data_IF_108461458063
#
_entry.id   IF_108461458063
#
_cell.length_a   1.000
_cell.length_b   1.000
_cell.length_c   1.000
_cell.angle_alpha   90.00
_cell.angle_beta   90.00
_cell.angle_gamma   90.00
#
_symmetry.space_group_name_H-M   'P 1'
#
loop_
_entity.id
_entity.type
_entity.pdbx_description
1 polymer ?
#
# COMPACT_ATOMS: atom_id res chain seq x y z
N UNK A 1 -21.22 -4.32 -37.90
CA UNK A 1 -20.87 -5.67 -37.39
C UNK A 1 -19.05 -5.35 -38.20
N UNK A 2 -18.72 -4.60 -37.47
CA UNK A 2 -17.21 -4.23 -38.47
C UNK A 2 -15.96 -5.18 -37.60
N UNK A 3 -15.57 -6.59 -38.78
CA UNK A 3 -14.75 -7.05 -38.24
C UNK A 3 -13.35 -7.17 -38.98
N UNK A 4 -12.69 -5.39 -38.69
CA UNK A 4 -11.50 -5.00 -39.75
C UNK A 4 -10.63 -4.66 -38.11
N UNK A 5 -10.12 -4.84 -37.21
CA UNK A 5 -8.83 -4.63 -36.68
C UNK A 5 -8.42 -5.52 -36.02
N UNK A 6 -8.17 -7.29 -36.08
CA UNK A 6 -7.27 -8.28 -35.89
C UNK A 6 -6.46 -8.71 -36.82
N UNK A 7 -5.84 -7.58 -37.37
CA UNK A 7 -4.25 -8.28 -38.05
C UNK A 7 -3.02 -7.43 -36.82
N UNK A 8 -2.21 -7.80 -36.47
CA UNK A 8 -1.19 -8.12 -36.22
C UNK A 8 -0.37 -9.06 -35.06
N UNK A 9 0.56 -9.62 -34.91
CA UNK A 9 1.35 -10.43 -33.78
C UNK A 9 0.77 -11.40 -34.11
N UNK A 10 1.31 -12.41 -35.28
CA UNK A 10 2.21 -13.83 -35.24
C UNK A 10 3.15 -13.59 -33.99
N UNK A 11 3.55 -15.13 -33.24
CA UNK A 11 4.68 -15.17 -32.73
C UNK A 11 4.50 -14.74 -30.60
N UNK A 12 3.57 -14.95 -30.04
CA UNK A 12 3.56 -15.19 -28.35
C UNK A 12 2.51 -15.33 -27.89
N UNK A 13 2.23 -16.80 -27.28
CA UNK A 13 1.21 -17.61 -26.79
C UNK A 13 0.49 -16.79 -25.87
N UNK A 14 0.11 -15.85 -26.15
CA UNK A 14 -0.52 -14.55 -25.46
C UNK A 14 -2.31 -15.08 -25.95
N UNK A 15 -2.94 -15.53 -24.33
CA UNK A 15 -4.26 -15.62 -24.22
C UNK A 15 -4.93 -14.59 -24.55
N UNK A 16 -5.91 -14.71 -25.20
CA UNK A 16 -6.83 -13.62 -25.00
C UNK A 16 -7.25 -13.38 -23.48
N UNK A 17 -7.83 -11.57 -23.66
CA UNK A 17 -8.36 -11.21 -22.53
C UNK A 17 -9.32 -12.44 -21.70
N UNK A 18 -9.12 -12.72 -20.61
CA UNK A 18 -10.29 -13.50 -19.68
C UNK A 18 -11.85 -12.96 -19.96
N UNK A 19 -12.32 -13.59 -20.05
CA UNK A 19 -13.79 -12.81 -19.92
C UNK A 19 -14.58 -11.90 -18.87
N UNK A 20 -14.81 -10.76 -18.95
CA UNK A 20 -14.81 -10.26 -17.53
C UNK A 20 -14.01 -9.38 -17.03
N UNK A 21 -12.72 -9.32 -17.70
CA UNK A 21 -11.40 -8.63 -17.69
C UNK A 21 -11.39 -7.56 -18.57
N UNK A 22 -10.81 -6.39 -18.65
CA UNK A 22 -10.05 -5.29 -19.16
C UNK A 22 -9.15 -5.72 -20.65
N UNK A 23 -9.93 -5.36 -21.54
CA UNK A 23 -9.14 -6.14 -22.96
C UNK A 23 -7.72 -5.01 -23.23
N UNK A 24 -7.70 -4.42 -22.37
CA UNK A 24 -5.98 -3.66 -22.37
C UNK A 24 -4.78 -4.16 -22.57
N UNK A 25 -3.54 -4.52 -23.40
CA UNK A 25 -2.45 -5.29 -23.68
C UNK A 25 -1.62 -4.62 -23.17
N UNK A 26 -1.03 -4.58 -21.75
CA UNK A 26 -0.11 -3.96 -21.72
C UNK A 26 1.57 -4.29 -22.36
N UNK A 27 1.79 -3.41 -23.08
CA UNK A 27 3.17 -3.82 -23.73
C UNK A 27 4.46 -4.17 -23.45
N UNK A 28 4.56 -3.38 -22.18
CA UNK A 28 5.81 -3.56 -20.66
C UNK A 28 6.07 -5.25 -20.23
N UNK A 29 4.78 -5.61 -19.98
CA UNK A 29 4.36 -7.08 -19.29
C UNK A 29 4.17 -7.73 -20.44
N UNK A 30 3.65 -7.72 -21.91
CA UNK A 30 3.70 -8.68 -22.39
C UNK A 30 2.21 -9.82 -22.18
N UNK A 31 1.47 -9.11 -21.19
CA UNK A 31 0.43 -9.31 -20.77
C UNK A 31 -0.99 -8.19 -21.09
N UNK A 32 -2.77 -8.91 -20.88
CA UNK A 32 -3.46 -8.35 -20.79
C UNK A 32 -4.06 -8.17 -19.18
N UNK A 33 -4.29 -7.02 -19.26
CA UNK A 33 -4.51 -6.07 -18.02
C UNK A 33 -5.22 -6.91 -17.58
N UNK A 34 -5.18 -7.29 -16.04
CA UNK A 34 -6.08 -8.26 -15.09
C UNK A 34 -7.20 -7.55 -14.42
N UNK A 35 -7.50 -6.65 -14.53
CA UNK A 35 -8.62 -5.59 -14.07
C UNK A 35 -9.81 -5.98 -14.46
N UNK A 36 -10.75 -5.73 -13.40
CA UNK A 36 -12.27 -5.29 -14.27
C UNK A 36 -12.66 -4.54 -14.85
N UNK A 37 -13.38 -4.80 -15.88
CA UNK A 37 -13.85 -3.86 -16.38
C UNK A 37 -15.32 -3.02 -15.48
N UNK A 38 -16.09 -1.84 -15.35
CA UNK A 38 -17.35 -2.30 -15.30
C UNK A 38 -18.53 -2.49 -16.37
N UNK A 39 -19.61 -2.74 -15.46
CA UNK A 39 -20.47 -3.92 -16.00
C UNK A 39 -21.09 -2.83 -17.38
N UNK A 40 -20.56 -3.92 -18.67
CA UNK A 40 -20.80 -3.05 -19.94
C UNK A 40 -20.01 -2.84 -20.48
N UNK A 41 -18.87 -2.37 -20.06
CA UNK A 41 -17.72 -1.73 -20.50
C UNK A 41 -16.73 -2.84 -20.95
N UNK A 42 -15.51 -2.15 -21.77
CA UNK A 42 -14.37 -3.33 -22.68
C UNK A 42 -13.25 -3.46 -21.28
N UNK A 43 -13.14 -1.78 -20.91
CA UNK A 43 -12.21 -1.48 -20.37
C UNK A 43 -12.48 -1.22 -18.82
N UNK A 44 -11.12 -1.64 -18.06
CA UNK A 44 -11.13 -0.57 -16.45
C UNK A 44 -11.22 0.12 -16.31
N UNK A 45 -11.29 0.78 -15.72
CA UNK A 45 -11.29 2.18 -15.28
C UNK A 45 -10.49 3.55 -15.42
N UNK A 46 -9.73 2.57 -15.81
CA UNK A 46 -8.17 3.12 -16.24
C UNK A 46 -7.46 3.26 -17.50
N UNK A 47 -7.71 2.08 -18.19
CA UNK A 47 -7.56 1.99 -19.48
C UNK A 47 -8.56 2.50 -20.38
N UNK A 48 -9.87 2.32 -19.60
CA UNK A 48 -11.13 3.01 -20.65
C UNK A 48 -10.92 4.21 -20.77
N UNK A 49 -10.65 5.03 -19.79
CA UNK A 49 -10.15 6.52 -20.44
C UNK A 49 -8.69 6.90 -21.46
N UNK A 50 -7.81 5.77 -21.51
CA UNK A 50 -6.57 5.87 -22.27
C UNK A 50 -7.25 5.59 -23.60
N UNK A 51 -8.31 4.81 -23.93
CA UNK A 51 -8.83 4.67 -25.07
C UNK A 51 -10.39 5.51 -25.62
N UNK A 52 -10.81 6.06 -24.45
CA UNK A 52 -11.60 6.80 -24.52
C UNK A 52 -11.33 8.38 -24.59
N UNK A 53 -10.49 8.95 -25.15
CA UNK A 53 -10.18 10.08 -24.89
C UNK A 53 -11.06 11.21 -25.81
N UNK A 54 -11.90 10.51 -26.91
CA UNK A 54 -12.15 11.24 -27.84
C UNK A 54 -14.09 11.08 -27.92
N UNK A 55 -14.68 10.02 -27.47
CA UNK A 55 -16.13 10.14 -27.30
C UNK A 55 -16.92 9.54 -25.90
N UNK A 56 -17.75 10.04 -25.48
CA UNK A 56 -18.58 9.65 -24.04
C UNK A 56 -18.15 9.17 -22.98
N UNK A 57 -17.16 10.41 -22.01
CA UNK A 57 -17.07 10.19 -21.02
C UNK A 57 -18.12 11.31 -20.31
N UNK A 58 -18.95 10.33 -19.57
CA UNK A 58 -20.13 11.47 -18.57
C UNK A 58 -19.57 12.27 -17.61
N UNK A 59 -18.12 11.90 -17.47
CA UNK A 59 -17.58 12.61 -16.32
C UNK A 59 -15.97 13.26 -17.03
N UNK A 60 -15.50 14.39 -17.32
CA UNK A 60 -14.08 14.41 -17.27
C UNK A 60 -13.25 14.34 -15.97
N UNK A 61 -11.90 13.81 -16.71
CA UNK A 61 -11.04 13.44 -16.05
C UNK A 61 -9.91 14.76 -16.52
N UNK A 62 -9.11 15.54 -15.84
CA UNK A 62 -7.72 16.22 -15.86
C UNK A 62 -6.59 15.60 -14.87
N UNK A 63 -5.67 16.54 -15.67
CA UNK A 63 -4.40 15.72 -14.76
C UNK A 63 -4.82 16.69 -13.12
N UNK A 64 -4.12 16.40 -12.25
CA UNK A 64 -4.12 17.04 -11.23
C UNK A 64 -3.37 18.25 -10.91
N UNK A 65 -4.01 19.66 -10.22
CA UNK A 65 -3.10 20.39 -10.10
C UNK A 65 -2.06 20.99 -9.57
N UNK A 66 -1.92 19.88 -8.43
CA UNK A 66 -0.87 20.00 -7.51
C UNK A 66 0.51 18.57 -8.11
N UNK A 67 -0.27 18.06 -8.84
CA UNK A 67 0.93 17.22 -9.64
C UNK A 67 0.40 16.63 -10.71
N UNK A 68 1.55 16.76 -11.61
CA UNK A 68 0.85 16.09 -12.99
C UNK A 68 0.92 14.54 -13.04
N UNK A 69 1.80 13.63 -12.11
CA UNK A 69 1.51 12.40 -12.59
C UNK A 69 0.28 11.51 -12.03
N UNK A 70 -0.49 12.57 -12.11
CA UNK A 70 -2.02 11.65 -11.64
C UNK A 70 -3.46 12.39 -12.18
N UNK A 71 -4.30 11.64 -12.83
CA UNK A 71 -5.55 12.71 -12.84
C UNK A 71 -6.73 12.10 -12.17
N UNK A 72 -7.19 13.03 -12.26
CA UNK A 72 -8.56 13.31 -11.09
C UNK A 72 -9.62 13.92 -11.79
N UNK A 73 -11.04 13.39 -11.66
CA UNK A 73 -12.00 14.08 -12.12
C UNK A 73 -12.51 15.53 -11.83
N UNK A 74 -12.84 16.06 -12.57
CA UNK A 74 -12.82 17.22 -13.07
C UNK A 74 -14.06 18.06 -11.71
N UNK A 75 -15.23 17.31 -11.47
CA UNK A 75 -15.81 17.72 -10.77
C UNK A 75 -15.57 17.01 -9.02
N UNK A 76 -14.71 16.41 -9.26
CA UNK A 76 -13.94 16.45 -7.77
C UNK A 76 -12.75 16.68 -7.45
N UNK A 77 -12.79 17.91 -7.77
CA UNK A 77 -11.22 18.97 -7.96
C UNK A 77 -11.07 19.41 -6.21
N UNK A 78 -12.08 19.47 -6.17
CA UNK A 78 -12.45 20.05 -4.37
C UNK A 78 -11.94 18.90 -3.22
N UNK A 79 -12.90 17.73 -3.60
CA UNK A 79 -12.47 16.82 -2.66
C UNK A 79 -10.97 16.54 -2.81
N UNK A 80 -10.40 16.20 -3.71
CA UNK A 80 -9.37 15.61 -4.07
C UNK A 80 -8.23 16.33 -3.52
N UNK A 81 -8.22 17.96 -3.58
CA UNK A 81 -6.83 19.06 -3.25
C UNK A 81 -6.78 18.00 -1.72
N UNK A 82 -7.96 18.67 -1.18
CA UNK A 82 -7.87 17.93 0.60
C UNK A 82 -7.19 16.56 1.09
N UNK A 83 -7.26 16.24 0.09
CA UNK A 83 -6.20 14.35 0.28
C UNK A 83 -5.56 13.84 -0.31
N UNK A 84 -5.22 15.15 -1.62
CA UNK A 84 -3.92 15.31 -2.19
C UNK A 84 -2.29 14.87 -1.36
N UNK A 85 -1.51 13.57 -2.05
CA UNK A 85 -0.56 13.37 -1.31
C UNK A 85 0.39 14.47 -1.56
N UNK A 86 0.24 15.33 -2.90
CA UNK A 86 0.99 16.50 -3.11
C UNK A 86 0.76 17.56 -2.36
N UNK A 87 -0.51 17.50 -1.71
CA UNK A 87 -0.60 18.75 -0.71
C UNK A 87 0.64 18.94 0.10
N UNK A 88 0.70 20.47 0.27
CA UNK A 88 1.62 20.46 1.28
C UNK A 88 1.24 20.36 2.22
N UNK A 89 1.46 19.58 3.47
CA UNK A 89 1.13 18.98 4.56
C UNK A 89 1.83 20.01 5.55
N UNK A 90 0.84 20.46 6.08
CA UNK A 90 1.46 21.30 7.36
C UNK A 90 2.54 20.66 8.12
N UNK A 91 3.42 21.35 8.22
CA UNK A 91 4.73 20.82 9.36
C UNK A 91 4.21 21.05 10.32
N UNK A 92 4.19 19.89 11.15
CA UNK A 92 3.49 19.45 12.18
C UNK A 92 4.84 19.28 13.60
N UNK A 93 4.90 20.62 14.49
CA UNK A 93 6.38 20.44 15.28
C UNK A 93 7.18 19.24 15.33
N UNK A 94 6.37 18.13 15.56
CA UNK A 94 6.15 16.71 15.55
C UNK A 94 7.29 16.51 14.39
N UNK A 95 6.61 16.76 13.12
CA UNK A 95 7.07 16.12 11.83
C UNK A 95 8.84 16.76 11.36
N UNK A 96 9.52 15.75 11.21
CA UNK A 96 10.85 16.36 10.67
C UNK A 96 10.48 15.08 9.24
N UNK A 97 10.58 15.68 8.29
CA UNK A 97 11.05 15.60 7.20
C UNK A 97 12.58 14.41 6.72
N UNK A 98 12.48 13.18 6.14
CA UNK A 98 13.21 12.04 6.31
C UNK A 98 13.96 12.00 7.35
N UNK A 99 13.39 12.13 8.55
CA UNK A 99 14.71 11.60 10.07
C UNK A 99 14.64 10.11 10.06
N UNK A 100 14.32 9.58 9.31
CA UNK A 100 14.42 7.75 9.55
C UNK A 100 15.18 7.26 8.08
N UNK A 101 15.35 8.40 7.08
CA UNK A 101 16.07 8.32 5.84
C UNK A 101 17.75 8.15 6.21
N UNK A 102 18.21 7.18 7.12
CA UNK A 102 19.49 6.54 7.51
C UNK A 102 20.75 7.93 7.17
N UNK A 103 21.62 7.57 7.02
CA UNK A 103 22.71 8.68 6.73
C UNK A 103 22.28 9.65 5.36
N UNK A 104 22.65 10.58 5.86
CA UNK A 104 22.51 11.87 4.96
C UNK A 104 23.19 11.68 3.41
N UNK A 105 23.88 11.13 3.24
CA UNK A 105 24.78 10.72 2.07
C UNK A 105 25.37 9.86 2.24
N UNK A 106 24.57 8.48 2.37
CA UNK A 106 24.55 7.41 2.33
C UNK A 106 24.37 6.97 0.42
N UNK A 107 25.94 6.78 0.35
CA UNK A 107 25.93 6.13 -1.40
C UNK A 107 25.83 4.49 -1.05
N UNK A 108 24.79 4.07 -1.56
CA UNK A 108 24.22 2.24 -2.11
C UNK A 108 26.06 1.96 -2.53
N UNK A 109 26.45 0.98 -2.03
CA UNK A 109 27.08 0.28 -2.36
C UNK A 109 26.76 -1.39 -2.36
N UNK A 110 27.25 -1.93 -3.43
CA UNK A 110 26.56 -2.87 -3.94
C UNK A 110 26.98 -4.34 -3.04
N UNK A 111 28.41 -4.11 -2.58
CA UNK A 111 29.03 -4.92 -1.74
C UNK A 111 28.26 -4.53 -0.15
N UNK A 112 27.44 -4.14 -0.18
CA UNK A 112 26.75 -4.24 1.14
C UNK A 112 25.47 -5.17 1.55
N UNK A 113 25.25 -5.62 -0.29
CA UNK A 113 24.27 -6.42 -0.37
C UNK A 113 24.81 -7.73 -0.23
N UNK A 114 25.30 -8.94 0.69
CA UNK A 114 25.56 -9.80 0.99
C UNK A 114 24.25 -11.47 0.67
N UNK A 115 24.35 -11.94 -0.10
CA UNK A 115 23.60 -13.16 -0.39
C UNK A 115 24.19 -13.79 0.98
N UNK A 116 23.05 -14.58 1.31
CA UNK A 116 23.22 -15.52 2.61
C UNK A 116 24.23 -16.56 2.36
N UNK A 117 24.25 -16.90 1.43
CA UNK A 117 25.39 -17.82 0.96
C UNK A 117 26.16 -17.87 0.87
N UNK A 118 27.02 -16.51 0.39
CA UNK A 118 28.26 -15.42 0.79
C UNK A 118 28.34 -15.69 1.92
N UNK A 119 27.52 -15.68 3.66
CA UNK A 119 28.16 -15.57 4.81
C UNK A 119 28.23 -16.43 5.21
N UNK A 120 29.42 -16.58 5.54
CA UNK A 120 30.51 -17.57 6.74
C UNK A 120 29.35 -18.19 7.98
N UNK A 121 29.24 -19.62 8.16
CA UNK A 121 28.42 -19.94 8.79
C UNK A 121 28.62 -19.72 10.02
N UNK A 122 29.71 -19.29 10.53
CA UNK A 122 30.52 -19.15 12.28
C UNK A 122 29.50 -17.67 12.46
N UNK A 123 29.96 -16.63 11.69
CA UNK A 123 29.14 -15.61 11.41
C UNK A 123 27.19 -15.82 12.10
N UNK A 124 26.58 -16.75 11.07
CA UNK A 124 25.61 -17.23 11.36
C UNK A 124 25.03 -17.66 12.87
N UNK A 125 25.74 -18.76 12.97
CA UNK A 125 25.87 -19.35 14.15
C UNK A 125 25.83 -18.02 15.53
N UNK A 126 26.99 -17.37 15.32
CA UNK A 126 27.02 -15.93 16.14
C UNK A 126 25.97 -15.13 16.37
N UNK A 127 25.66 -14.65 15.39
CA UNK A 127 24.42 -13.84 15.10
C UNK A 127 22.83 -14.79 15.87
N UNK A 128 22.75 -16.07 15.92
CA UNK A 128 21.66 -16.68 16.00
C UNK A 128 21.85 -16.56 17.60
N UNK A 129 23.19 -16.84 18.64
CA UNK A 129 23.36 -16.88 19.68
C UNK A 129 23.78 -16.07 20.65
N UNK A 130 23.80 -14.48 19.67
CA UNK A 130 23.15 -13.02 20.08
C UNK A 130 21.81 -13.15 20.24
N UNK A 131 21.03 -13.03 19.65
CA UNK A 131 19.61 -12.71 19.37
C UNK A 131 18.96 -13.75 20.97
N UNK A 132 19.66 -15.06 20.86
CA UNK A 132 18.93 -16.08 21.98
C UNK A 132 19.28 -15.49 23.20
N UNK A 133 20.52 -14.71 23.48
CA UNK A 133 21.21 -13.93 24.66
C UNK A 133 20.01 -13.10 24.64
N UNK A 134 19.96 -12.61 23.80
CA UNK A 134 19.23 -10.83 24.08
C UNK A 134 17.66 -11.54 24.36
N UNK A 135 17.01 -12.22 24.37
CA UNK A 135 15.93 -12.90 24.05
C UNK A 135 15.68 -13.54 25.52
N UNK A 136 16.85 -14.16 26.47
CA UNK A 136 16.73 -14.63 27.55
C UNK A 136 16.75 -13.64 28.09
N UNK A 137 17.80 -12.34 28.32
CA UNK A 137 17.79 -11.40 28.91
C UNK A 137 16.88 -10.56 29.30
N UNK A 138 15.94 -10.27 27.90
CA UNK A 138 14.81 -9.67 27.94
C UNK A 138 13.33 -10.50 28.70
N UNK A 139 13.42 -11.75 28.34
CA UNK A 139 12.32 -12.33 29.05
C UNK A 139 12.27 -12.73 30.63
N UNK A 140 13.60 -12.14 31.27
CA UNK A 140 13.68 -12.53 32.52
C UNK A 140 12.98 -11.53 33.15
N UNK A 141 12.89 -10.51 32.29
CA UNK A 141 12.12 -9.44 33.22
C UNK A 141 10.67 -9.63 32.60
N UNK A 142 9.71 -9.54 33.84
CA UNK A 142 8.65 -9.65 33.83
C UNK A 142 8.34 -7.87 32.90
N UNK A 143 7.27 -7.94 31.38
CA UNK A 143 6.96 -6.57 31.01
C UNK A 143 6.16 -6.32 31.94
N UNK A 144 6.68 -5.13 32.62
CA UNK A 144 5.35 -4.50 33.49
C UNK A 144 4.86 -3.88 32.08
N UNK A 145 3.60 -4.55 32.18
CA UNK A 145 2.07 -4.18 31.66
C UNK A 145 1.61 -2.74 31.96
N UNK A 146 1.87 -1.97 32.25
CA UNK A 146 1.67 -0.47 32.82
C UNK A 146 0.06 0.15 31.77
N UNK A 147 -0.92 -0.37 31.79
CA UNK A 147 -2.16 -0.06 31.11
C UNK A 147 -2.40 1.25 32.23
N UNK A 148 -2.62 2.40 31.27
CA UNK A 148 -3.00 3.74 31.66
C UNK A 148 -4.64 3.81 31.17
N UNK A 149 -5.70 3.34 31.69
CA UNK A 149 -7.27 3.36 31.05
C UNK A 149 -7.60 4.65 31.63
N UNK A 150 -8.18 5.26 30.51
CA UNK A 150 -8.89 6.64 31.08
C UNK A 150 -10.46 6.03 31.34
N UNK A 151 -11.07 7.03 32.21
CA UNK A 151 -11.98 6.68 33.50
C UNK A 151 -13.36 6.40 32.61
N UNK A 152 -13.43 6.97 31.53
CA UNK A 152 -14.66 6.96 30.54
C UNK A 152 -14.88 6.10 29.40
N UNK A 153 -13.56 5.33 29.56
CA UNK A 153 -13.71 3.57 29.41
C UNK A 153 -14.49 2.52 29.70
N UNK A 154 -14.37 2.23 31.68
CA UNK A 154 -14.55 1.98 32.78
C UNK A 154 -16.46 1.30 32.60
N UNK A 155 -17.03 1.69 32.75
CA UNK A 155 -18.60 1.40 32.29
C UNK A 155 -18.66 0.51 31.17
N UNK A 156 -18.06 0.90 29.80
CA UNK A 156 -17.69 -0.19 28.29
C UNK A 156 -17.31 -1.64 29.18
N UNK A 157 -16.45 -1.31 29.85
CA UNK A 157 -15.64 -2.68 29.92
C UNK A 157 -15.95 -3.53 30.71
N UNK A 158 -16.65 -2.99 31.85
CA UNK A 158 -18.09 -3.72 32.75
C UNK A 158 -19.13 -4.70 32.64
N UNK A 159 -19.29 -4.20 31.20
CA UNK A 159 -20.34 -4.73 30.28
C UNK A 159 -20.03 -6.53 30.47
N UNK A 160 -21.01 -7.25 31.16
CA UNK A 160 -20.92 -8.55 31.12
C UNK A 160 -21.23 -9.40 30.05
N UNK A 161 -22.03 -8.75 29.12
CA UNK A 161 -22.30 -9.10 27.85
C UNK A 161 -22.08 -9.39 26.76
N UNK A 162 -20.42 -8.89 27.15
CA UNK A 162 -19.21 -8.24 26.13
C UNK A 162 -18.33 -9.89 26.09
N UNK A 163 -18.72 -10.54 25.26
CA UNK A 163 -17.41 -11.78 24.61
C UNK A 163 -16.02 -10.88 24.68
N UNK A 164 -15.31 -12.08 25.32
CA UNK A 164 -13.80 -11.85 24.83
C UNK A 164 -12.87 -11.30 23.64
N UNK A 165 -13.69 -11.29 22.50
CA UNK A 165 -13.18 -10.39 21.37
C UNK A 165 -13.43 -8.78 21.51
N UNK A 166 -14.59 -8.74 22.13
CA UNK A 166 -14.85 -7.35 22.32
C UNK A 166 -14.28 -6.24 22.69
N UNK A 167 -14.07 -7.05 24.18
CA UNK A 167 -13.58 -6.58 25.40
C UNK A 167 -12.24 -6.56 25.13
N UNK A 168 -11.48 -7.62 24.07
CA UNK A 168 -10.18 -7.30 23.63
C UNK A 168 -9.70 -6.19 23.06
N UNK A 169 -10.56 -5.65 21.78
CA UNK A 169 -10.82 -4.68 21.05
C UNK A 169 -11.19 -3.36 21.91
N UNK A 170 -12.00 -3.45 22.45
CA UNK A 170 -12.25 -2.02 23.97
C UNK A 170 -10.47 -2.27 24.60
N UNK A 171 -9.74 -3.05 25.00
CA UNK A 171 -8.60 -2.70 25.71
C UNK A 171 -7.60 -1.92 24.64
N UNK A 172 -7.79 -2.84 23.79
CA UNK A 172 -6.57 -2.70 22.81
C UNK A 172 -6.93 -0.76 21.96
N UNK A 173 -8.22 0.01 22.09
CA UNK A 173 -8.45 1.05 22.13
C UNK A 173 -8.32 1.58 23.10
N UNK A 174 -8.14 1.37 24.00
CA UNK A 174 -8.25 2.43 25.47
C UNK A 174 -6.67 2.26 26.25
N UNK A 175 -6.23 1.61 26.04
CA UNK A 175 -5.11 1.22 26.56
C UNK A 175 -3.59 1.97 25.72
N UNK A 176 -3.24 3.45 26.28
CA UNK A 176 -2.22 4.10 25.94
C UNK A 176 -1.05 3.48 26.52
N UNK A 177 -0.36 2.87 25.57
CA UNK A 177 1.16 2.63 25.74
C UNK A 177 1.95 3.54 25.61
N UNK A 178 2.53 3.97 26.81
CA UNK A 178 3.85 5.15 27.63
C UNK A 178 4.73 4.38 27.28
#
# INVERSE_FOLDING_TARGET
MDTSTFKIFSCNNIKPPVEGRCGYFVKRKQRFCKMMPPKGQTYCAEHLFQENSQNDAKRKRILCPLDKKHSIYEDNIDKHLKKCNAAIKIQLPYFEKDINIGLKNYSYNQQEQLNLSEIPVEILVGLIERVKKCFLDISNQPIKESFSLHPIFNDELSIASYGATVKKHLLQQVCFIY
#
